data_IF_985798876981
#
_entry.id   IF_985798876981
#
_cell.length_a   1.000
_cell.length_b   1.000
_cell.length_c   1.000
_cell.angle_alpha   90.00
_cell.angle_beta   90.00
_cell.angle_gamma   90.00
#
_symmetry.space_group_name_H-M   'P 1'
#
loop_
_entity.id
_entity.type
_entity.pdbx_description
1 polymer ?
#
# COMPACT_ATOMS: atom_id res chain seq x y z
N UNK A 1 8.24 -26.23 -13.29
CA UNK A 1 9.55 -25.52 -11.92
C UNK A 1 8.74 -25.14 -10.92
N UNK A 2 8.75 -25.47 -9.41
CA UNK A 2 8.31 -24.87 -8.37
C UNK A 2 9.09 -23.42 -8.23
N UNK A 3 8.12 -21.87 -8.65
CA UNK A 3 8.80 -21.18 -8.28
C UNK A 3 8.97 -20.44 -6.86
N UNK A 4 10.33 -19.95 -6.44
CA UNK A 4 10.45 -19.35 -4.95
C UNK A 4 8.61 -18.62 -4.49
N UNK A 5 8.66 -18.47 -3.72
CA UNK A 5 7.44 -17.98 -2.65
C UNK A 5 6.93 -16.33 -3.34
N UNK A 6 8.45 -15.54 -3.12
CA UNK A 6 8.38 -14.24 -3.36
C UNK A 6 7.91 -14.25 -5.19
N UNK A 7 8.85 -14.78 -5.99
CA UNK A 7 8.22 -14.80 -7.20
C UNK A 7 7.00 -15.30 -7.53
N UNK A 8 6.00 -16.26 -6.81
CA UNK A 8 4.35 -16.89 -6.87
C UNK A 8 4.06 -15.22 -6.50
N UNK A 9 4.27 -14.97 -5.01
CA UNK A 9 3.53 -13.69 -4.16
C UNK A 9 3.75 -12.44 -5.61
N UNK A 10 4.80 -11.95 -6.30
CA UNK A 10 4.85 -10.95 -7.27
C UNK A 10 3.82 -11.02 -8.50
N UNK A 11 4.02 -12.59 -9.19
CA UNK A 11 2.83 -12.82 -9.91
C UNK A 11 1.29 -12.46 -9.44
N UNK A 12 0.88 -13.00 -8.30
CA UNK A 12 -0.64 -12.83 -7.72
C UNK A 12 -0.51 -11.67 -7.18
N UNK A 13 -0.28 -10.81 -7.14
CA UNK A 13 0.65 -9.26 -6.51
C UNK A 13 -0.31 -8.51 -8.54
N UNK A 14 0.41 -8.92 -9.42
CA UNK A 14 0.49 -8.38 -10.77
C UNK A 14 -1.21 -8.59 -11.59
N UNK A 15 -1.89 -9.69 -10.94
CA UNK A 15 -2.93 -10.37 -11.14
C UNK A 15 -4.11 -9.58 -10.26
N UNK A 16 -4.02 -9.22 -8.93
CA UNK A 16 -4.90 -8.26 -8.38
C UNK A 16 -5.00 -6.83 -8.91
N UNK A 17 -6.94 -6.79 -8.82
CA UNK A 17 -7.20 -5.67 -9.16
C UNK A 17 -6.79 -4.45 -8.51
N UNK A 18 -6.49 -3.49 -8.78
CA UNK A 18 -6.06 -2.24 -8.15
C UNK A 18 -6.36 -2.12 -6.80
N UNK A 19 -7.85 -1.97 -6.46
CA UNK A 19 -8.24 -1.90 -5.16
C UNK A 19 -7.75 -2.95 -4.30
N UNK A 20 -7.92 -3.58 -4.88
CA UNK A 20 -7.92 -5.15 -4.05
C UNK A 20 -6.15 -5.29 -3.61
N UNK A 21 -5.20 -4.96 -4.22
CA UNK A 21 -3.85 -4.23 -4.04
C UNK A 21 -3.59 -3.43 -3.12
N UNK A 22 -4.53 -2.40 -3.02
CA UNK A 22 -4.77 -0.77 -2.22
C UNK A 22 -4.64 -1.84 -0.57
N UNK A 23 -6.20 -2.84 -0.84
CA UNK A 23 -6.27 -2.97 0.38
C UNK A 23 -5.13 -3.88 1.15
N UNK A 24 -4.47 -4.50 0.08
CA UNK A 24 -3.56 -5.50 0.64
C UNK A 24 -2.38 -4.61 1.56
N UNK A 25 -1.85 -3.50 0.52
CA UNK A 25 -1.09 -2.41 0.87
C UNK A 25 -1.70 -1.52 2.45
N UNK A 26 -3.24 -1.72 2.65
CA UNK A 26 -3.39 -1.06 3.94
C UNK A 26 -3.21 -1.66 4.79
N UNK A 27 -2.99 -3.39 5.08
CA UNK A 27 -3.53 -4.13 6.07
C UNK A 27 -1.32 -4.18 6.25
N UNK A 28 -0.51 -4.34 5.04
CA UNK A 28 1.07 -4.15 5.20
C UNK A 28 1.18 -3.27 6.09
N UNK A 29 0.61 -1.37 5.93
CA UNK A 29 1.19 -0.60 6.40
C UNK A 29 0.46 -0.73 8.00
N UNK A 30 -0.52 -0.98 7.90
CA UNK A 30 -1.20 -1.33 9.66
C UNK A 30 -0.15 -2.30 10.23
N UNK A 31 0.15 -3.34 9.48
CA UNK A 31 1.18 -4.26 10.50
C UNK A 31 2.35 -3.36 10.78
N UNK A 32 3.13 -2.63 9.96
CA UNK A 32 4.21 -1.87 10.23
C UNK A 32 3.86 -0.23 10.94
N UNK A 33 2.45 -0.54 11.65
CA UNK A 33 2.67 0.42 12.52
C UNK A 33 2.05 1.88 12.13
N UNK A 34 1.52 2.27 11.02
CA UNK A 34 0.32 3.25 10.51
C UNK A 34 -0.68 2.71 11.08
N UNK A 35 -1.36 4.21 11.13
CA UNK A 35 -2.74 4.31 11.82
C UNK A 35 -3.72 4.88 10.44
N UNK A 36 -4.79 4.98 11.08
CA UNK A 36 -6.16 5.64 10.27
C UNK A 36 -5.87 5.09 8.47
N UNK A 37 -5.35 4.05 8.47
CA UNK A 37 -4.65 3.83 6.43
C UNK A 37 -6.38 3.56 5.68
N UNK A 38 -6.35 4.84 5.06
CA UNK A 38 -7.57 4.45 4.11
C UNK A 38 -7.08 4.70 2.52
N UNK A 39 -8.35 4.70 1.78
CA UNK A 39 -7.92 5.16 0.22
C UNK A 39 -8.02 6.50 0.17
N UNK A 40 -7.42 7.09 -0.61
CA UNK A 40 -7.47 8.14 -0.90
C UNK A 40 -8.57 8.29 -2.28
N UNK A 41 -9.77 8.58 -2.07
CA UNK A 41 -10.57 8.34 -3.13
C UNK A 41 -11.92 7.52 -3.42
N UNK A 42 -12.60 7.73 -2.71
CA UNK A 42 -14.61 8.25 -3.24
C UNK A 42 -15.38 8.73 -2.15
N UNK A 43 -14.94 9.82 -1.82
CA UNK A 43 -15.66 10.90 -1.05
C UNK A 43 -16.74 11.66 -2.54
N UNK A 44 -16.61 11.71 -3.44
CA UNK A 44 -17.60 12.25 -4.68
C UNK A 44 -17.46 11.77 -6.29
N UNK A 45 -18.61 11.03 -6.30
CA UNK A 45 -18.78 10.44 -8.13
C UNK A 45 -18.48 11.92 -8.51
N UNK A 46 -18.43 12.98 -8.78
CA UNK A 46 -18.02 14.04 -9.63
C UNK A 46 -16.49 14.40 -9.54
N UNK A 47 -15.57 14.24 -10.78
CA UNK A 47 -14.86 14.99 -11.03
C UNK A 47 -12.98 13.89 -10.71
N UNK A 48 -11.91 14.08 -11.60
CA UNK A 48 -10.85 13.94 -11.12
C UNK A 48 -10.72 14.06 -9.70
N UNK A 49 -9.96 13.23 -8.91
CA UNK A 49 -9.66 13.16 -7.24
C UNK A 49 -9.24 14.90 -6.96
N UNK A 50 -9.62 15.44 -6.36
CA UNK A 50 -9.36 17.13 -6.22
C UNK A 50 -7.86 16.99 -5.25
N UNK A 51 -7.01 16.11 -4.60
CA UNK A 51 -6.31 15.59 -4.35
C UNK A 51 -5.30 14.61 -4.92
N UNK A 52 -5.29 14.47 -6.32
CA UNK A 52 -4.63 13.24 -7.42
C UNK A 52 -3.09 13.48 -6.91
N UNK A 53 -2.87 12.06 -6.94
CA UNK A 53 -1.33 11.81 -7.39
C UNK A 53 -0.58 10.70 -6.26
N UNK A 54 -1.97 10.67 -5.24
CA UNK A 54 -1.86 9.14 -3.80
C UNK A 54 -3.27 8.73 -3.60
N UNK A 55 -2.74 7.30 -3.57
CA UNK A 55 -3.63 6.13 -3.35
C UNK A 55 -3.99 5.90 -2.37
N UNK A 56 -3.51 6.27 -0.94
CA UNK A 56 -3.68 5.77 0.59
C UNK A 56 -3.57 7.37 1.18
N UNK A 57 -4.16 7.13 2.50
CA UNK A 57 -3.77 8.08 3.31
C UNK A 57 -3.42 7.37 4.78
N UNK A 58 -2.31 8.15 5.43
CA UNK A 58 -2.12 6.91 7.03
C UNK A 58 -1.91 8.20 7.85
N UNK A 59 -1.68 7.72 9.44
CA UNK A 59 -1.23 8.29 10.56
C UNK A 59 0.16 7.82 10.43
N UNK A 60 0.86 8.17 11.03
CA UNK A 60 2.40 7.77 11.48
C UNK A 60 2.24 8.14 13.38
N UNK A 61 1.73 8.04 14.23
CA UNK A 61 2.11 7.87 15.78
C UNK A 61 3.52 8.73 15.92
N UNK A 62 3.81 9.73 16.37
CA UNK A 62 5.03 9.86 16.87
C UNK A 62 5.06 11.57 17.28
N UNK A 63 5.89 11.90 18.39
CA UNK A 63 5.68 12.70 19.03
C UNK A 63 4.42 13.84 19.76
N UNK A 64 4.44 15.09 19.91
CA UNK A 64 2.95 15.40 20.78
C UNK A 64 2.07 15.41 19.41
N UNK A 65 2.29 15.43 18.11
CA UNK A 65 0.93 15.12 17.52
C UNK A 65 1.35 14.40 16.28
N UNK A 66 0.12 13.36 16.01
CA UNK A 66 -0.48 12.40 14.71
C UNK A 66 0.09 12.97 13.67
N UNK A 67 1.15 12.55 12.59
CA UNK A 67 1.54 13.23 11.65
C UNK A 67 0.80 12.19 10.47
N UNK A 68 0.43 13.07 9.70
CA UNK A 68 -0.21 12.99 8.06
C UNK A 68 0.66 12.28 7.21
N UNK A 69 0.34 11.06 6.84
CA UNK A 69 1.28 9.95 5.87
C UNK A 69 0.54 10.62 4.71
N UNK A 70 0.76 10.70 2.74
CA UNK A 70 0.52 9.95 2.04
C UNK A 70 1.48 9.30 1.06
N UNK A 71 0.55 8.08 0.43
CA UNK A 71 1.03 6.98 -0.13
C UNK A 71 0.47 6.78 -1.60
N UNK A 72 1.53 6.73 -2.33
CA UNK A 72 1.14 6.14 -3.61
C UNK A 72 1.71 4.70 -3.68
N UNK A 73 1.18 3.98 -4.97
CA UNK A 73 1.03 2.99 -5.10
C UNK A 73 1.14 2.27 -6.38
N UNK A 74 2.25 2.35 -7.01
CA UNK A 74 1.99 1.43 -8.42
C UNK A 74 2.47 -0.17 -8.58
N UNK A 75 1.54 -0.76 -9.31
CA UNK A 75 1.48 -2.04 -9.17
C UNK A 75 2.14 -2.21 -10.82
N UNK A 76 3.59 -2.56 -10.55
CA UNK A 76 4.53 -2.29 -11.86
C UNK A 76 4.75 -4.10 -12.00
N UNK A 77 5.16 -4.42 -12.98
CA UNK A 77 5.95 -5.43 -13.27
C UNK A 77 7.62 -5.27 -13.55
N UNK A 78 8.38 -6.60 -13.99
CA UNK A 78 9.62 -6.50 -13.75
C UNK A 78 10.37 -5.50 -14.69
N UNK A 79 9.46 -5.44 -16.03
CA UNK A 79 10.05 -4.20 -16.79
C UNK A 79 9.49 -2.89 -16.73
N UNK A 80 8.42 -2.33 -16.20
CA UNK A 80 8.02 -1.09 -15.32
C UNK A 80 8.37 -0.83 -14.46
N UNK A 81 9.59 0.74 -14.59
CA UNK A 81 10.99 1.20 -12.94
C UNK A 81 9.33 2.35 -12.94
N UNK A 82 9.96 2.54 -11.19
CA UNK A 82 9.68 3.93 -10.71
C UNK A 82 11.07 4.69 -11.19
N UNK A 83 11.06 5.85 -11.60
CA UNK A 83 11.59 7.00 -11.59
C UNK A 83 11.71 8.35 -11.02
N UNK A 84 12.67 8.93 -11.13
CA UNK A 84 12.60 10.63 -10.07
C UNK A 84 10.91 11.14 -10.36
N UNK A 85 10.90 11.12 -11.31
CA UNK A 85 9.30 11.95 -11.34
C UNK A 85 8.29 11.87 -11.26
N UNK A 86 8.24 10.34 -10.60
CA UNK A 86 7.28 10.03 -9.74
C UNK A 86 7.50 10.45 -8.43
N UNK A 87 8.69 10.44 -7.81
CA UNK A 87 8.66 11.35 -6.25
C UNK A 87 8.36 12.40 -6.22
N UNK A 88 8.81 13.22 -7.71
CA UNK A 88 8.64 14.93 -7.60
C UNK A 88 7.33 14.96 -7.46
N UNK A 89 6.31 14.22 -8.52
CA UNK A 89 4.86 14.25 -8.82
C UNK A 89 3.98 13.87 -7.51
N UNK A 90 4.68 13.28 -6.89
CA UNK A 90 4.17 12.52 -5.51
C UNK A 90 4.28 13.58 -4.13
N UNK A 91 5.86 14.40 -4.28
CA UNK A 91 6.17 15.50 -3.52
C UNK A 91 5.04 16.54 -3.51
N UNK A 92 4.63 17.12 -4.58
CA UNK A 92 3.43 17.99 -5.09
C UNK A 92 2.35 17.70 -4.75
N UNK A 93 1.94 16.05 -4.46
CA UNK A 93 0.77 16.22 -4.04
C UNK A 93 0.39 16.41 -3.00
N UNK A 94 1.24 15.25 -2.25
CA UNK A 94 1.90 15.28 -0.55
C UNK A 94 1.72 17.12 0.23
N UNK A 95 2.46 18.07 -0.44
CA UNK A 95 2.58 19.51 -0.11
C UNK A 95 1.07 19.79 -0.21
N UNK A 96 0.35 19.59 -1.10
CA UNK A 96 -0.70 20.09 -1.15
C UNK A 96 -2.13 19.92 -0.58
N UNK A 97 -1.77 19.06 0.52
CA UNK A 97 -2.48 18.27 1.30
C UNK A 97 -1.89 18.63 2.57
N UNK A 98 -0.73 19.00 2.82
CA UNK A 98 0.20 19.57 4.21
C UNK A 98 0.30 17.73 4.65
N UNK A 99 1.10 16.95 4.13
CA UNK A 99 1.70 15.58 4.70
C UNK A 99 2.77 16.27 5.08
N UNK A 100 2.98 15.15 6.27
CA UNK A 100 4.48 15.34 6.71
C UNK A 100 5.55 14.43 6.10
N UNK A 101 4.78 13.86 5.14
CA UNK A 101 5.85 13.07 4.63
C UNK A 101 5.23 11.85 3.59
N UNK A 102 5.68 11.51 2.54
CA UNK A 102 5.26 10.71 1.59
C UNK A 102 5.78 9.30 1.21
N UNK A 103 5.19 8.66 0.66
CA UNK A 103 5.60 7.42 0.81
C UNK A 103 5.21 6.73 -0.88
N UNK A 104 6.18 5.91 -1.75
CA UNK A 104 5.61 5.84 -2.85
C UNK A 104 6.41 3.96 -2.64
N UNK A 105 5.17 3.42 -2.54
CA UNK A 105 5.32 1.79 -2.93
C UNK A 105 5.07 1.15 -4.19
N UNK A 106 6.21 0.43 -5.20
CA UNK A 106 5.99 0.07 -6.17
C UNK A 106 6.27 -2.18 -6.52
N UNK A 107 5.54 -2.72 -7.11
CA UNK A 107 5.62 -4.02 -6.98
C UNK A 107 6.98 -4.38 -8.29
N UNK A 108 7.65 -3.10 -8.87
CA UNK A 108 8.28 -3.49 -9.31
C UNK A 108 9.58 -2.88 -9.52
N UNK A 109 10.77 -2.63 -10.17
CA UNK A 109 12.32 -2.44 -10.06
C UNK A 109 11.85 -0.74 -9.62
N UNK A 110 12.65 -0.31 -9.05
CA UNK A 110 13.08 1.12 -8.67
C UNK A 110 14.62 2.02 -9.52
N UNK A 111 14.65 2.49 -10.46
CA UNK A 111 15.75 3.41 -11.21
C UNK A 111 16.87 3.94 -10.35
N UNK A 112 17.78 3.36 -10.82
CA UNK A 112 19.12 3.85 -10.22
C UNK A 112 19.35 5.28 -10.41
N UNK A 113 18.57 5.86 -11.24
CA UNK A 113 18.60 7.18 -11.43
C UNK A 113 18.20 8.14 -10.49
N UNK A 114 17.33 7.25 -9.46
CA UNK A 114 16.86 8.45 -8.16
C UNK A 114 17.88 8.81 -7.54
N UNK A 115 17.25 9.93 -7.16
CA UNK A 115 18.73 11.14 -6.57
C UNK A 115 17.78 10.24 -4.73
N UNK A 116 18.68 9.57 -4.22
CA UNK A 116 18.37 9.64 -2.75
C UNK A 116 18.26 11.01 -1.98
N UNK A 117 19.55 11.73 -2.24
CA UNK A 117 19.85 12.88 -1.39
C UNK A 117 18.29 13.64 -1.44
N UNK A 118 18.05 13.88 -2.50
CA UNK A 118 16.38 14.42 -3.06
C UNK A 118 15.25 13.82 -2.59
N UNK A 119 15.74 12.83 -2.31
CA UNK A 119 14.15 12.01 -1.33
C UNK A 119 14.50 12.47 0.00
N UNK A 120 15.40 12.82 0.62
CA UNK A 120 15.18 13.07 1.98
C UNK A 120 15.08 15.04 2.32
N UNK A 121 14.96 15.58 1.43
CA UNK A 121 14.12 16.86 1.33
C UNK A 121 13.63 17.51 3.01
N UNK A 122 14.34 18.47 3.63
CA UNK A 122 13.69 18.70 4.92
C UNK A 122 12.43 19.15 4.58
N UNK A 123 11.97 19.52 3.36
CA UNK A 123 10.13 20.11 3.16
C UNK A 123 9.40 19.18 3.14
N UNK A 124 9.44 18.27 2.75
CA UNK A 124 8.43 16.93 2.49
C UNK A 124 9.51 15.64 2.41
N UNK A 125 10.14 15.06 3.00
CA UNK A 125 10.69 13.70 2.97
C UNK A 125 9.83 11.95 2.27
N UNK A 126 10.36 12.22 1.13
CA UNK A 126 9.43 11.01 0.38
C UNK A 126 10.32 9.30 0.66
N UNK A 127 9.65 8.45 1.42
CA UNK A 127 10.35 6.71 1.24
C UNK A 127 9.90 6.30 0.18
N UNK A 128 10.91 5.24 -0.22
CA UNK A 128 10.70 4.44 -1.29
C UNK A 128 10.69 3.01 -0.71
N UNK A 129 9.80 2.03 -1.39
CA UNK A 129 9.26 0.78 -1.19
C UNK A 129 9.04 -0.02 -2.45
N UNK A 130 10.53 -0.58 -2.55
CA UNK A 130 10.77 -1.53 -3.99
C UNK A 130 10.42 -2.53 -3.84
N UNK A 131 9.58 -3.27 -5.52
CA UNK A 131 9.36 -4.82 -5.21
C UNK A 131 9.89 -5.92 -4.31
N UNK A 132 10.99 -6.11 -4.47
CA UNK A 132 12.38 -6.69 -3.37
C UNK A 132 11.64 -6.80 -2.06
N UNK A 133 11.76 -5.63 -1.47
CA UNK A 133 11.21 -4.80 -0.26
C UNK A 133 9.83 -5.10 -0.09
N UNK A 134 9.09 -4.98 -0.72
CA UNK A 134 7.66 -5.19 -0.43
C UNK A 134 7.46 -6.69 -0.18
N UNK A 135 7.74 -7.63 -0.94
CA UNK A 135 7.97 -8.91 -0.77
C UNK A 135 8.48 -9.81 -0.25
N UNK A 136 9.53 -8.96 0.79
CA UNK A 136 9.69 -9.05 1.93
C UNK A 136 9.25 -8.91 2.94
N UNK A 137 8.45 -7.60 2.86
CA UNK A 137 7.73 -7.60 3.75
C UNK A 137 6.27 -8.35 4.35
N UNK A 138 5.75 -8.72 3.26
CA UNK A 138 4.34 -9.58 3.06
C UNK A 138 4.69 -10.67 3.47
N UNK A 139 5.69 -11.34 2.77
CA UNK A 139 6.22 -12.57 3.69
C UNK A 139 6.88 -12.34 5.34
N UNK A 140 7.26 -11.80 5.56
CA UNK A 140 7.77 -11.28 7.24
C UNK A 140 6.26 -10.90 7.63
N UNK A 141 5.37 -10.56 7.09
CA UNK A 141 4.17 -10.44 8.18
C UNK A 141 3.44 -11.24 7.60
N UNK A 142 3.40 -12.30 6.87
CA UNK A 142 2.49 -13.62 6.27
C UNK A 142 1.17 -12.94 5.79
N UNK A 143 1.18 -12.04 5.18
CA UNK A 143 0.21 -11.31 3.93
C UNK A 143 0.48 -11.67 2.81
N UNK A 144 -0.30 -12.75 2.22
CA UNK A 144 -0.60 -13.39 1.31
C UNK A 144 0.10 -14.20 1.16
N UNK A 145 0.53 -14.79 1.90
CA UNK A 145 1.38 -16.06 2.40
C UNK A 145 0.63 -16.93 3.46
N UNK A 146 0.89 -18.15 3.63
CA UNK A 146 0.49 -18.92 4.75
C UNK A 146 1.51 -19.32 5.49
N UNK A 147 1.76 -19.55 6.75
CA UNK A 147 2.74 -20.11 7.46
C UNK A 147 3.45 -20.85 7.13
N UNK A 148 2.76 -22.21 6.08
CA UNK A 148 3.65 -23.17 5.44
C UNK A 148 4.63 -22.63 4.11
N UNK A 149 4.05 -21.34 4.15
CA UNK A 149 5.06 -20.91 2.87
C UNK A 149 4.49 -21.07 1.56
N UNK A 150 2.53 -20.82 1.58
CA UNK A 150 1.74 -20.83 -0.09
C UNK A 150 0.91 -19.70 -0.09
N UNK A 151 0.97 -19.51 -1.15
CA UNK A 151 -0.25 -18.46 -0.84
C UNK A 151 -1.61 -18.82 -0.89
N UNK A 152 -1.60 -17.18 -0.15
CA UNK A 152 -3.26 -17.62 0.63
C UNK A 152 -4.40 -17.01 -0.15
N UNK A 153 -4.62 -18.12 -1.10
CA UNK A 153 -5.22 -17.88 -2.02
C UNK A 153 -6.93 -17.78 -1.55
N UNK A 154 -7.29 -17.69 -0.37
CA UNK A 154 -8.23 -17.30 0.92
C UNK A 154 -8.33 -16.00 1.62
N UNK A 155 -7.20 -15.48 1.99
CA UNK A 155 -7.14 -13.97 1.79
C UNK A 155 -7.36 -12.45 -0.14
N UNK A 156 -6.78 -13.50 -0.83
CA UNK A 156 -6.59 -12.97 -1.82
C UNK A 156 -8.02 -12.72 -2.63
N UNK A 157 -9.30 -14.26 -2.31
CA UNK A 157 -10.21 -13.63 -2.72
C UNK A 157 -11.12 -13.16 -2.15
N UNK A 158 -10.84 -12.91 -0.59
CA UNK A 158 -11.58 -12.21 0.26
C UNK A 158 -11.06 -10.55 -0.28
N UNK A 159 -10.08 -10.10 -0.35
CA UNK A 159 -10.29 -9.04 -0.90
C UNK A 159 -10.33 -8.53 -2.54
N UNK A 160 -10.44 -9.38 -3.40
CA UNK A 160 -11.02 -8.83 -4.75
C UNK A 160 -12.61 -9.56 -4.49
N UNK A 161 -12.98 -9.75 -3.71
CA UNK A 161 -14.52 -9.81 -2.96
C UNK A 161 -15.05 -8.35 -2.75
N UNK A 162 -13.89 -7.75 -1.91
CA UNK A 162 -14.70 -6.51 -1.07
C UNK A 162 -14.30 -5.51 -2.11
N UNK A 163 -12.84 -5.76 -3.02
CA UNK A 163 -13.52 -4.65 -4.22
C UNK A 163 -14.72 -4.55 -5.59
N UNK A 164 -15.10 -5.51 -5.67
CA UNK A 164 -16.14 -6.05 -6.46
C UNK A 164 -17.59 -5.74 -5.48
N UNK A 165 -17.49 -5.53 -4.16
CA UNK A 165 -18.58 -5.37 -3.16
C UNK A 165 -19.06 -3.97 -3.10
N UNK A 166 -17.45 -2.89 -2.92
CA UNK A 166 -17.51 -1.68 -2.81
C UNK A 166 -18.13 -0.87 -4.49
N UNK A 167 -17.98 -1.78 -5.50
CA UNK A 167 -18.64 -1.30 -6.66
C UNK A 167 -19.81 -1.04 -6.66
N UNK A 168 -20.89 -1.90 -5.57
CA UNK A 168 -22.59 -2.05 -5.09
C UNK A 168 -22.78 -1.23 -3.96
N UNK A 169 -21.80 -0.95 -3.42
CA UNK A 169 -22.49 -0.69 -1.67
C UNK A 169 -21.88 0.38 -1.38
N UNK A 170 -21.96 2.11 -2.31
CA UNK A 170 -21.35 3.48 -1.81
C UNK A 170 -22.57 3.74 -0.85
N UNK A 171 -22.42 3.16 0.13
CA UNK A 171 -23.31 4.03 1.36
C UNK A 171 -22.95 3.17 3.18
N UNK A 172 -21.70 4.04 3.28
CA UNK A 172 -21.49 3.80 5.07
C UNK A 172 -19.96 3.06 5.40
N UNK A 173 -19.70 3.73 5.76
CA UNK A 173 -18.45 3.19 6.78
C UNK A 173 -17.41 2.21 6.71
N UNK A 174 -15.96 2.26 5.98
CA UNK A 174 -15.25 1.49 5.68
C UNK A 174 -14.19 0.92 6.64
N UNK A 175 -14.50 0.99 7.72
CA UNK A 175 -13.18 1.41 9.16
C UNK A 175 -13.38 0.02 10.00
N UNK A 176 -14.44 -0.48 10.55
CA UNK A 176 -14.87 -2.18 10.99
C UNK A 176 -14.61 -3.00 10.65
N UNK A 177 -14.37 -3.00 8.97
CA UNK A 177 -14.04 -4.39 8.36
C UNK A 177 -12.66 -4.54 8.10
N UNK A 178 -11.94 -3.37 8.14
CA UNK A 178 -10.52 -3.89 7.52
C UNK A 178 -9.72 -4.37 8.86
N UNK A 179 -10.36 -4.13 10.47
CA UNK A 179 -10.04 -4.62 11.50
C UNK A 179 -10.45 -6.26 11.17
N UNK A 180 -11.69 -6.38 11.12
CA UNK A 180 -12.18 -7.81 11.21
C UNK A 180 -11.29 -8.87 10.17
N UNK A 181 -10.73 -8.22 9.32
CA UNK A 181 -9.71 -9.26 8.17
C UNK A 181 -8.54 -9.59 8.75
N UNK A 182 -8.09 -8.09 9.32
CA UNK A 182 -6.79 -8.21 10.13
C UNK A 182 -6.46 -9.04 11.28
N UNK A 183 -8.14 -9.20 12.08
CA UNK A 183 -7.93 -10.06 13.30
C UNK A 183 -8.07 -11.51 13.05
N UNK A 184 -8.46 -11.98 11.84
CA UNK A 184 -8.71 -13.07 11.51
C UNK A 184 -7.74 -13.59 10.77
N UNK A 185 -6.63 -13.22 10.28
CA UNK A 185 -5.46 -13.53 9.73
C UNK A 185 -4.25 -13.40 10.68
N UNK A 186 -4.50 -12.79 11.86
CA UNK A 186 -3.68 -12.66 13.12
C UNK A 186 -3.54 -13.80 13.48
N UNK A 187 -1.98 -14.82 13.52
CA UNK A 187 -2.03 -15.49 14.07
C UNK A 187 -2.28 -15.06 15.98
N UNK A 188 -2.97 -16.28 16.52
CA UNK A 188 -2.77 -15.59 18.18
C UNK A 188 -1.70 -15.69 18.57
N UNK A 189 -0.88 -14.94 19.39
CA UNK A 189 0.30 -15.28 20.00
C UNK A 189 -0.03 -15.81 21.14
N UNK A 190 0.47 -17.33 20.97
CA UNK A 190 0.44 -18.18 22.48
C UNK A 190 1.53 -17.43 23.60
N UNK A 191 0.56 -17.22 24.02
CA UNK A 191 1.00 -16.12 25.72
C UNK A 191 1.90 -17.61 25.92
#
# INVERSE_FOLDING_TARGET
MNLPIPNKLQQRLLRLPFDAYLRLLSLLLTRLGYQDVQLAGRTDWKGRNKGGGYDLTATLPGGLYPRRIVIQAKQFDKDSRIFQRHADELRGAAIRVSAAEAVLITSGPISKSIDAVGLCLPILPIRLMGGEQLLELLVKHQIGVTPSGELDEALFKELEREAKGNRQSDCIGSSELLLTVALKHVPKKRL
#
